data_IF_022871154250
#
_entry.id   IF_022871154250
#
_cell.length_a   1.000
_cell.length_b   1.000
_cell.length_c   1.000
_cell.angle_alpha   90.00
_cell.angle_beta   90.00
_cell.angle_gamma   90.00
#
_symmetry.space_group_name_H-M   'P 1'
#
loop_
_entity.id
_entity.type
_entity.pdbx_description
1 polymer ?
#
# COMPACT_ATOMS: atom_id res chain seq x y z
N UNK A 1 -1.27 14.40 9.23
CA UNK A 1 0.66 13.99 9.78
C UNK A 1 0.63 14.44 8.34
N UNK A 2 0.73 13.85 7.54
CA UNK A 2 1.28 13.35 6.23
C UNK A 2 1.01 14.97 5.44
N UNK A 3 -0.13 15.85 5.47
CA UNK A 3 -0.24 16.47 4.77
C UNK A 3 0.67 18.10 5.89
N UNK A 4 0.41 18.27 6.91
CA UNK A 4 1.34 18.84 7.65
C UNK A 4 2.59 19.12 7.53
N UNK A 5 3.68 17.47 8.10
CA UNK A 5 4.87 17.84 7.29
C UNK A 5 5.38 17.92 5.99
N UNK A 6 4.10 17.65 4.78
CA UNK A 6 4.38 18.28 3.31
C UNK A 6 4.17 19.87 3.49
N UNK A 7 3.41 20.47 4.27
CA UNK A 7 2.93 21.90 4.47
C UNK A 7 4.37 22.94 5.46
N UNK A 8 5.41 21.90 5.77
CA UNK A 8 6.58 22.77 6.26
C UNK A 8 6.81 22.25 7.89
N UNK A 9 5.85 22.27 8.60
CA UNK A 9 5.20 22.52 9.85
C UNK A 9 6.17 21.80 10.87
N UNK A 10 6.73 20.84 10.74
CA UNK A 10 7.80 19.65 10.66
C UNK A 10 9.19 20.62 10.13
N UNK A 11 9.45 20.91 9.64
CA UNK A 11 10.74 21.27 8.51
C UNK A 11 11.64 22.02 10.04
N UNK A 12 12.84 21.99 10.16
CA UNK A 12 13.59 21.80 11.03
C UNK A 12 13.24 21.65 12.52
N UNK A 13 12.45 20.86 13.16
CA UNK A 13 12.20 20.62 14.40
C UNK A 13 12.88 18.98 14.47
N UNK A 14 12.96 19.35 16.09
CA UNK A 14 13.63 17.66 16.81
C UNK A 14 12.80 16.89 16.97
N UNK A 15 12.68 15.11 16.77
CA UNK A 15 12.25 14.66 17.23
C UNK A 15 11.25 14.74 18.55
N UNK A 16 11.83 15.50 19.71
CA UNK A 16 11.23 15.55 20.88
C UNK A 16 10.07 16.81 20.29
N UNK A 17 10.47 18.04 19.75
CA UNK A 17 9.35 19.05 19.62
C UNK A 17 8.43 18.35 19.16
N UNK A 18 8.02 17.74 17.84
CA UNK A 18 7.48 16.48 17.03
C UNK A 18 6.63 15.93 18.23
N UNK A 19 6.98 15.40 19.12
CA UNK A 19 6.35 14.56 20.03
C UNK A 19 5.38 15.46 21.14
N UNK A 20 6.06 16.91 21.40
CA UNK A 20 5.22 17.65 21.92
C UNK A 20 4.12 18.54 21.12
N UNK A 21 4.46 18.24 19.99
CA UNK A 21 3.03 18.63 19.06
C UNK A 21 1.97 17.86 18.55
N UNK A 22 2.98 16.64 18.54
CA UNK A 22 1.72 15.25 17.69
C UNK A 22 0.82 15.22 18.80
N UNK A 23 0.28 16.03 20.26
CA UNK A 23 -0.92 15.78 20.73
C UNK A 23 -1.88 16.94 20.24
N UNK A 24 -1.30 18.31 19.67
CA UNK A 24 -2.44 19.05 19.72
C UNK A 24 -2.77 18.75 18.12
N UNK A 25 -2.09 17.92 17.47
CA UNK A 25 -2.77 17.61 15.94
C UNK A 25 -3.74 16.46 15.66
N UNK A 26 -3.51 15.37 17.48
CA UNK A 26 -4.15 14.74 17.49
C UNK A 26 -5.47 14.72 18.81
N UNK A 27 -5.69 15.88 19.12
CA UNK A 27 -7.13 16.14 19.55
C UNK A 27 -8.04 15.43 18.74
N UNK A 28 -9.27 15.36 19.63
CA UNK A 28 -10.46 14.37 18.89
C UNK A 28 -10.79 15.36 17.96
N UNK A 29 -11.08 16.74 18.04
CA UNK A 29 -11.79 17.60 17.08
C UNK A 29 -10.84 17.04 15.90
N UNK A 30 -9.49 17.54 15.84
CA UNK A 30 -8.81 17.46 14.07
C UNK A 30 -8.98 15.87 13.57
N UNK A 31 -8.75 14.92 14.37
CA UNK A 31 -9.12 13.80 14.42
C UNK A 31 -10.60 13.78 13.90
N UNK A 32 -11.63 14.43 13.79
CA UNK A 32 -13.11 14.37 13.36
C UNK A 32 -13.65 15.00 12.43
N UNK A 33 -12.57 15.98 12.24
CA UNK A 33 -12.64 16.88 10.89
C UNK A 33 -12.12 16.25 9.46
N UNK A 34 -10.68 15.51 10.00
CA UNK A 34 -10.14 14.98 8.70
C UNK A 34 -11.23 13.65 8.57
N UNK A 35 -11.49 12.80 9.79
CA UNK A 35 -12.74 11.79 8.97
C UNK A 35 -13.89 12.16 8.77
N UNK A 36 -14.41 13.62 9.21
CA UNK A 36 -15.65 13.47 8.41
C UNK A 36 -15.04 14.30 7.11
N UNK A 37 -14.10 14.47 6.38
CA UNK A 37 -13.75 15.38 5.34
C UNK A 37 -13.61 13.96 4.49
N UNK A 38 -12.85 13.04 5.00
CA UNK A 38 -12.70 11.83 4.16
C UNK A 38 -13.84 11.20 3.75
N UNK A 39 -14.65 10.79 4.80
CA UNK A 39 -15.77 9.78 4.75
C UNK A 39 -16.77 10.53 3.65
N UNK A 40 -17.03 12.09 3.87
CA UNK A 40 -17.26 13.05 2.79
C UNK A 40 -17.52 12.97 1.55
N UNK A 41 -15.88 13.35 1.13
CA UNK A 41 -15.21 12.73 0.03
C UNK A 41 -15.27 11.08 -0.67
N UNK A 42 -15.68 10.07 0.34
CA UNK A 42 -15.89 9.20 -0.63
C UNK A 42 -17.17 8.59 -0.57
N UNK A 43 -18.22 9.02 0.48
CA UNK A 43 -19.63 9.11 -0.13
C UNK A 43 -19.81 10.05 -1.19
N UNK A 44 -19.33 11.31 -1.80
CA UNK A 44 -19.27 12.10 -3.06
C UNK A 44 -18.98 11.16 -4.45
N UNK A 45 -18.04 10.10 -4.19
CA UNK A 45 -17.00 9.46 -5.54
C UNK A 45 -18.27 8.04 -5.00
N UNK A 46 -18.52 7.52 -3.89
CA UNK A 46 -19.57 6.23 -4.19
C UNK A 46 -21.04 6.38 -4.69
N UNK A 47 -21.86 7.67 -4.15
CA UNK A 47 -22.57 8.27 -4.68
C UNK A 47 -22.82 8.32 -6.27
N UNK A 48 -21.87 8.25 -6.67
CA UNK A 48 -21.83 8.71 -8.31
C UNK A 48 -22.04 7.42 -9.05
N UNK A 49 -21.59 6.27 -8.27
CA UNK A 49 -21.92 4.79 -8.64
C UNK A 49 -20.61 4.19 -9.63
N UNK A 50 -20.31 3.10 -9.95
CA UNK A 50 -19.30 2.46 -10.29
C UNK A 50 -18.51 3.38 -11.72
N UNK A 51 -19.25 3.29 -12.55
CA UNK A 51 -18.51 4.30 -13.79
C UNK A 51 -18.49 5.69 -13.56
N UNK A 52 -19.12 6.16 -12.82
CA UNK A 52 -19.04 7.44 -12.81
C UNK A 52 -18.52 7.97 -11.80
N UNK A 53 -18.45 7.54 -10.98
CA UNK A 53 -17.51 7.84 -9.48
C UNK A 53 -16.06 6.86 -9.29
N UNK A 54 -16.21 5.87 -8.80
CA UNK A 54 -14.71 4.65 -8.16
C UNK A 54 -14.34 4.56 -9.77
N UNK A 55 -14.94 4.15 -10.87
CA UNK A 55 -13.43 3.45 -12.11
C UNK A 55 -13.01 5.28 -12.52
N UNK A 56 -13.59 6.47 -12.29
CA UNK A 56 -13.02 7.33 -12.79
C UNK A 56 -11.66 8.11 -11.92
N UNK A 57 -12.17 8.24 -10.85
CA UNK A 57 -10.90 8.16 -9.57
C UNK A 57 -9.77 7.04 -9.28
N UNK A 58 -10.25 5.87 -9.63
CA UNK A 58 -9.13 4.88 -9.47
C UNK A 58 -8.32 4.81 -11.02
N UNK A 59 -8.93 5.08 -11.78
CA UNK A 59 -8.22 5.49 -13.56
C UNK A 59 -7.03 6.56 -13.07
N UNK A 60 -7.32 7.67 -12.51
CA UNK A 60 -6.41 9.07 -11.80
C UNK A 60 -5.12 8.48 -10.62
N UNK A 61 -6.07 7.39 -9.64
CA UNK A 61 -5.29 7.66 -8.75
C UNK A 61 -4.33 6.49 -9.11
N UNK A 62 -4.47 5.22 -9.41
CA UNK A 62 -3.57 4.58 -9.94
C UNK A 62 -2.18 4.46 -10.85
N UNK A 63 -2.70 5.32 -12.16
CA UNK A 63 -1.22 5.78 -12.05
C UNK A 63 -0.06 6.44 -11.70
N UNK A 64 -0.84 7.43 -10.76
CA UNK A 64 -0.67 8.09 -9.70
C UNK A 64 0.41 7.51 -8.94
N UNK A 65 -0.23 6.23 -8.35
CA UNK A 65 -0.27 5.29 -6.97
C UNK A 65 1.62 5.12 -7.70
N UNK A 66 1.00 4.20 -8.60
CA UNK A 66 2.57 3.59 -9.70
C UNK A 66 3.79 4.60 -9.85
N UNK A 67 3.61 5.68 -10.17
CA UNK A 67 4.80 6.75 -10.47
C UNK A 67 5.51 6.68 -9.01
N UNK A 68 4.26 7.19 -8.10
CA UNK A 68 5.24 7.74 -6.58
C UNK A 68 5.52 6.48 -6.19
N UNK A 69 4.85 4.86 -6.29
CA UNK A 69 6.04 3.55 -5.80
C UNK A 69 7.54 3.81 -6.54
N UNK A 70 7.33 3.44 -7.73
CA UNK A 70 8.11 3.65 -8.59
C UNK A 70 9.50 5.03 -8.12
N UNK A 71 8.77 6.38 -7.89
CA UNK A 71 10.20 7.08 -7.53
C UNK A 71 10.55 6.98 -5.89
N UNK A 72 9.62 6.28 -5.52
CA UNK A 72 9.98 5.86 -3.72
C UNK A 72 11.12 4.21 -3.85
N UNK A 73 10.57 3.73 -4.78
CA UNK A 73 11.37 2.85 -4.86
C UNK A 73 12.92 2.94 -5.54
N UNK A 74 12.99 3.80 -6.57
CA UNK A 74 14.61 4.33 -7.09
C UNK A 74 14.94 5.45 -6.48
N UNK A 75 14.32 5.67 -5.48
CA UNK A 75 15.08 6.62 -3.87
C UNK A 75 15.59 5.87 -3.20
N UNK A 76 15.12 4.73 -2.88
CA UNK A 76 15.69 3.69 -1.46
C UNK A 76 16.20 2.71 -2.34
N UNK A 77 16.59 2.39 -3.40
CA UNK A 77 17.61 1.64 -4.30
C UNK A 77 19.19 2.54 -4.23
N UNK A 78 19.32 3.54 -4.61
CA UNK A 78 20.44 4.96 -4.59
C UNK A 78 20.63 4.94 -3.10
N UNK A 79 20.07 4.42 -1.92
CA UNK A 79 20.38 5.09 -0.67
C UNK A 79 21.38 3.93 0.42
N UNK A 80 22.03 2.74 -0.81
CA UNK A 80 22.96 1.99 -0.26
C UNK A 80 22.67 0.87 0.36
N UNK A 81 21.13 0.26 0.71
CA UNK A 81 20.74 -1.00 1.14
C UNK A 81 20.61 -1.62 -0.05
N UNK A 82 20.41 -1.58 -0.99
CA UNK A 82 19.66 -2.47 -2.33
C UNK A 82 20.18 -3.75 -1.77
N UNK A 83 21.49 -4.25 -2.45
CA UNK A 83 22.28 -5.16 -2.00
C UNK A 83 21.63 -6.30 -1.27
N UNK A 84 21.60 -6.13 -0.20
CA UNK A 84 21.01 -6.83 0.73
C UNK A 84 19.73 -7.29 0.76
N UNK A 85 19.00 -6.03 0.21
CA UNK A 85 17.36 -6.14 0.05
C UNK A 85 17.08 -6.79 -1.10
N UNK A 86 18.15 -7.12 -2.45
CA UNK A 86 17.35 -7.86 -3.11
C UNK A 86 18.12 -9.36 -2.53
N UNK A 87 19.09 -9.77 -1.64
CA UNK A 87 19.58 -11.06 -1.38
C UNK A 87 18.53 -10.94 -0.38
N UNK A 88 17.60 -10.53 0.43
CA UNK A 88 16.63 -10.73 1.25
C UNK A 88 15.24 -11.31 0.09
N UNK A 89 15.23 -10.71 -0.19
CA UNK A 89 13.65 -11.08 -1.33
C UNK A 89 13.83 -12.08 -1.88
N UNK A 90 14.70 -12.25 -2.88
CA UNK A 90 15.15 -12.91 -4.07
C UNK A 90 16.02 -14.45 -3.55
N UNK A 91 17.18 -14.56 -2.73
CA UNK A 91 17.95 -14.84 -2.48
C UNK A 91 17.16 -16.40 -1.26
N UNK A 92 16.77 -18.10 -1.95
CA UNK A 92 15.69 -18.87 -2.02
C UNK A 92 16.36 -19.45 -0.65
N UNK A 93 15.76 -19.83 0.36
CA UNK A 93 15.98 -20.12 2.13
C UNK A 93 14.96 -21.32 1.82
N UNK A 94 15.08 -22.32 0.91
CA UNK A 94 14.02 -23.48 1.42
C UNK A 94 14.41 -24.01 2.65
N UNK A 95 15.29 -24.31 3.11
CA UNK A 95 15.35 -24.53 4.30
C UNK A 95 14.29 -24.07 5.65
N UNK A 96 13.85 -22.72 5.34
CA UNK A 96 13.24 -22.29 6.50
C UNK A 96 11.69 -22.21 6.02
N UNK A 97 11.51 -23.21 4.94
CA UNK A 97 10.13 -23.39 4.71
C UNK A 97 9.23 -24.42 5.48
N UNK A 98 8.54 -24.03 6.73
CA UNK A 98 7.98 -24.90 7.11
C UNK A 98 6.35 -24.67 6.86
N UNK A 99 5.41 -25.94 7.12
CA UNK A 99 3.96 -25.88 6.98
C UNK A 99 3.31 -24.70 7.54
N UNK A 100 4.10 -24.06 8.36
CA UNK A 100 3.05 -22.42 9.26
C UNK A 100 3.29 -21.43 7.84
N UNK A 101 5.03 -21.69 7.63
CA UNK A 101 5.15 -20.28 6.28
C UNK A 101 3.96 -20.60 4.91
N UNK A 102 3.72 -21.98 5.00
CA UNK A 102 2.97 -22.12 3.61
C UNK A 102 1.75 -21.53 4.48
N UNK A 103 1.30 -21.69 5.34
CA UNK A 103 0.07 -21.23 5.75
C UNK A 103 0.11 -20.26 5.71
N UNK A 104 0.50 -18.71 6.61
CA UNK A 104 0.79 -17.98 6.51
C UNK A 104 0.99 -16.99 4.74
N UNK A 105 1.76 -17.76 3.85
CA UNK A 105 1.58 -17.30 2.30
C UNK A 105 -0.12 -17.17 2.29
N UNK A 106 -0.70 -18.42 2.51
CA UNK A 106 -1.66 -18.54 1.59
C UNK A 106 -2.76 -17.65 2.19
N UNK A 107 -2.64 -17.67 3.86
CA UNK A 107 -3.41 -16.27 4.76
C UNK A 107 -3.47 -14.68 3.52
N UNK A 108 -2.16 -14.68 3.76
CA UNK A 108 -1.78 -13.17 2.81
C UNK A 108 -2.21 -13.39 1.52
N UNK A 109 -2.14 -14.43 0.64
CA UNK A 109 -2.56 -14.12 -0.60
C UNK A 109 -4.29 -14.08 -0.33
N UNK A 110 -4.56 -14.76 0.38
CA UNK A 110 -6.39 -14.69 0.47
C UNK A 110 -6.70 -13.15 0.81
N UNK A 111 -6.03 -12.93 1.97
CA UNK A 111 -6.37 -11.45 2.35
C UNK A 111 -5.89 -10.35 1.41
N UNK A 112 -4.82 -10.41 0.98
CA UNK A 112 -4.36 -9.30 -0.02
C UNK A 112 -5.37 -9.17 -1.39
N UNK A 113 -5.88 -10.01 -1.50
CA UNK A 113 -6.92 -10.50 -3.08
C UNK A 113 -8.07 -10.07 -2.80
N UNK A 114 -8.14 -9.93 -1.49
CA UNK A 114 -9.82 -9.84 -0.52
C UNK A 114 -11.15 -11.12 -0.97
N UNK A 115 -10.14 -11.98 -1.27
CA UNK A 115 -11.17 -13.47 -1.27
C UNK A 115 -11.94 -13.68 -0.15
N UNK A 116 -11.30 -13.37 0.91
CA UNK A 116 -12.04 -13.88 2.16
C UNK A 116 -13.14 -12.63 2.44
N UNK A 117 -12.67 -11.18 2.76
CA UNK A 117 -13.68 -10.36 2.65
C UNK A 117 -14.71 -10.61 1.64
N UNK A 118 -14.53 -11.71 0.32
CA UNK A 118 -16.17 -11.44 -0.51
C UNK A 118 -16.12 -10.12 -1.14
N UNK A 119 -14.96 -9.55 -1.29
CA UNK A 119 -14.65 -8.38 -2.35
C UNK A 119 -14.97 -8.97 -3.74
N UNK A 120 -13.93 -9.98 -4.01
CA UNK A 120 -13.95 -10.91 -5.53
C UNK A 120 -15.72 -11.11 -5.72
N UNK A 121 -16.44 -11.57 -4.94
CA UNK A 121 -17.75 -11.48 -5.19
C UNK A 121 -18.30 -10.10 -5.94
N UNK A 122 -18.14 -9.10 -5.06
CA UNK A 122 -18.57 -8.21 -5.44
C UNK A 122 -18.14 -7.42 -6.29
N UNK A 123 -16.94 -7.52 -6.78
CA UNK A 123 -16.38 -6.90 -8.47
C UNK A 123 -16.80 -8.08 -9.32
N UNK A 124 -17.11 -9.20 -9.44
CA UNK A 124 -17.15 -10.19 -10.27
C UNK A 124 -18.96 -9.86 -10.81
N UNK A 125 -19.46 -9.73 -9.71
CA UNK A 125 -21.06 -8.83 -10.31
C UNK A 125 -20.95 -8.08 -11.68
N UNK A 126 -19.87 -7.46 -11.84
CA UNK A 126 -19.89 -6.41 -12.80
C UNK A 126 -19.11 -6.64 -13.97
N UNK A 127 -18.60 -7.64 -14.06
CA UNK A 127 -18.01 -8.21 -15.37
C UNK A 127 -18.87 -8.51 -16.37
N UNK A 128 -19.18 -8.18 -17.43
CA UNK A 128 -19.97 -8.56 -18.68
C UNK A 128 -19.70 -10.36 -18.70
N UNK A 129 -21.30 -10.33 -19.65
CA UNK A 129 -20.82 -11.87 -20.01
C UNK A 129 -19.58 -12.29 -21.02
N UNK A 130 -18.90 -11.23 -21.72
CA UNK A 130 -18.17 -11.94 -22.44
C UNK A 130 -16.85 -11.37 -21.84
N UNK A 131 -16.09 -11.35 -20.76
CA UNK A 131 -15.39 -10.86 -19.99
C UNK A 131 -14.86 -12.47 -19.38
N UNK A 132 -13.17 -12.37 -19.75
CA UNK A 132 -12.72 -13.89 -19.01
C UNK A 132 -12.25 -13.27 -18.18
N UNK A 133 -12.90 -14.56 -17.22
CA UNK A 133 -12.91 -14.46 -15.77
C UNK A 133 -11.43 -14.83 -15.25
N UNK A 134 -10.66 -15.99 -15.81
CA UNK A 134 -9.43 -16.53 -15.71
C UNK A 134 -8.70 -15.51 -15.95
N UNK A 135 -8.45 -14.66 -17.07
CA UNK A 135 -7.47 -13.41 -17.41
C UNK A 135 -7.62 -12.42 -16.66
N UNK A 136 -8.69 -12.10 -16.18
CA UNK A 136 -9.13 -10.62 -15.26
C UNK A 136 -8.33 -11.64 -13.82
N UNK A 137 -8.93 -12.84 -13.23
CA UNK A 137 -7.78 -12.84 -12.10
C UNK A 137 -6.57 -13.40 -12.27
N UNK A 138 -5.85 -13.84 -13.15
CA UNK A 138 -4.34 -13.54 -13.67
C UNK A 138 -3.80 -12.50 -13.50
N UNK A 139 -4.60 -11.55 -14.09
CA UNK A 139 -4.32 -9.84 -14.20
C UNK A 139 -3.92 -9.36 -12.68
N UNK A 140 -5.00 -9.71 -11.62
CA UNK A 140 -4.85 -8.78 -10.61
C UNK A 140 -4.04 -9.81 -9.53
N UNK A 141 -4.04 -11.42 -9.84
CA UNK A 141 -2.68 -11.79 -8.81
C UNK A 141 -1.45 -11.53 -9.75
N UNK A 142 -1.08 -11.28 -11.07
CA UNK A 142 0.21 -10.80 -11.05
C UNK A 142 0.14 -9.30 -10.84
N UNK A 143 -0.67 -8.33 -10.93
CA UNK A 143 -0.20 -7.09 -10.84
C UNK A 143 -0.21 -6.79 -9.22
N UNK A 144 -0.85 -7.71 -8.06
CA UNK A 144 -0.92 -8.01 -6.64
C UNK A 144 0.70 -8.04 -6.60
N UNK A 145 0.94 -9.15 -7.09
CA UNK A 145 2.50 -9.78 -6.60
C UNK A 145 3.52 -8.56 -7.12
N UNK A 146 3.58 -7.58 -8.01
CA UNK A 146 3.99 -7.08 -8.85
C UNK A 146 4.43 -5.25 -7.82
N UNK A 147 3.01 -5.43 -6.92
CA UNK A 147 3.08 -4.17 -6.25
C UNK A 147 3.86 -4.90 -5.23
N UNK A 148 3.86 -5.87 -4.70
CA UNK A 148 4.22 -6.30 -3.43
C UNK A 148 6.03 -6.49 -3.34
N UNK A 149 6.63 -7.08 -4.80
CA UNK A 149 7.51 -6.85 -4.91
C UNK A 149 8.30 -5.71 -4.91
N UNK A 150 7.48 -4.63 -5.42
CA UNK A 150 8.14 -3.05 -5.85
C UNK A 150 8.54 -2.58 -4.25
N UNK A 151 7.07 -3.06 -3.54
CA UNK A 151 7.35 -2.67 -2.21
C UNK A 151 7.98 -2.80 -1.68
N UNK A 152 8.22 -4.27 -1.66
CA UNK A 152 9.73 -4.73 -0.86
C UNK A 152 10.62 -3.95 -0.98
N UNK A 153 10.82 -3.72 -2.55
CA UNK A 153 12.40 -3.37 -3.19
C UNK A 153 12.42 -1.84 -2.16
N UNK A 154 11.54 -0.96 -2.19
CA UNK A 154 11.50 0.08 -1.36
C UNK A 154 11.16 0.20 -0.04
N UNK A 155 10.90 -1.20 0.99
CA UNK A 155 11.13 -1.03 2.34
C UNK A 155 11.96 -1.47 2.66
N UNK A 156 12.89 -2.27 1.63
CA UNK A 156 13.91 -3.20 2.82
C UNK A 156 15.28 -2.66 2.49
N UNK A 157 15.22 -1.98 1.82
CA UNK A 157 16.88 -0.89 1.79
C UNK A 157 16.81 -0.14 2.13
N UNK A 158 15.61 0.55 2.89
CA UNK A 158 15.53 1.52 4.08
C UNK A 158 15.99 0.71 5.35
N UNK A 159 15.32 -0.19 5.72
CA UNK A 159 15.30 -0.93 6.77
C UNK A 159 17.09 -1.16 7.12
N UNK A 160 17.51 -1.57 5.75
CA UNK A 160 19.17 -2.19 5.88
C UNK A 160 19.77 -1.46 6.60
N UNK A 161 20.06 -0.11 5.52
CA UNK A 161 20.64 1.52 5.95
C UNK A 161 20.96 1.76 7.07
N UNK A 162 19.19 1.73 7.53
CA UNK A 162 18.74 2.59 9.27
C UNK A 162 19.43 1.15 10.23
N UNK A 163 20.17 -0.01 9.78
CA UNK A 163 21.02 -0.91 10.51
C UNK A 163 19.67 -1.87 11.71
N UNK A 164 18.25 -1.60 11.17
CA UNK A 164 17.21 -2.24 11.07
C UNK A 164 16.58 -3.66 11.18
N UNK A 165 16.79 -4.80 11.82
CA UNK A 165 16.33 -6.23 11.78
C UNK A 165 14.91 -6.16 11.14
N UNK A 166 14.67 -6.66 9.84
CA UNK A 166 13.86 -6.80 8.78
C UNK A 166 12.53 -7.65 9.70
N UNK A 167 13.01 -8.50 10.67
CA UNK A 167 12.24 -9.78 10.93
C UNK A 167 11.17 -9.48 12.22
#
# INVERSE_FOLDING_TARGET
YSLMSFLGEFAGRSAADAAVIAPLYNGVIHALGWHTLFMAITVLVVSRGLHGGIEKVVTVLMPLFFLMLALLCGYALMGGGAREAIDYLFAPRFSEITPSTVLAALGQAFFSIGVGAGLMITYGSFLGRRDNIADSGAIIAGSDTLVAVVAGLMIFPIVFTQGLDPA
#
